data_IF_041462144481
#
_entry.id   IF_041462144481
#
_cell.length_a   1.000
_cell.length_b   1.000
_cell.length_c   1.000
_cell.angle_alpha   90.00
_cell.angle_beta   90.00
_cell.angle_gamma   90.00
#
_symmetry.space_group_name_H-M   'P 1'
#
loop_
_entity.id
_entity.type
_entity.pdbx_description
1 polymer ?
#
# COMPACT_ATOMS: atom_id res chain seq x y z
N UNK A 1 19.42 11.19 14.52
CA UNK A 1 20.17 10.48 14.66
C UNK A 1 20.98 11.16 16.50
N UNK A 2 20.05 12.14 16.80
CA UNK A 2 20.72 12.93 18.14
C UNK A 2 19.86 12.23 19.32
N UNK A 3 18.59 11.68 19.22
CA UNK A 3 17.81 11.35 20.55
C UNK A 3 18.59 9.61 21.39
N UNK A 4 19.52 9.18 20.38
CA UNK A 4 19.77 8.10 21.18
C UNK A 4 21.14 8.34 22.11
N UNK A 5 21.65 9.71 22.01
CA UNK A 5 23.11 9.84 22.37
C UNK A 5 22.34 10.21 23.77
N UNK A 6 21.31 11.35 24.40
CA UNK A 6 21.10 11.36 25.10
C UNK A 6 20.14 10.64 26.36
N UNK A 7 19.80 9.73 25.81
CA UNK A 7 18.92 8.55 26.55
C UNK A 7 20.12 7.65 26.96
N UNK A 8 20.86 7.44 26.60
CA UNK A 8 22.31 6.24 27.33
C UNK A 8 22.62 7.61 28.11
N UNK A 9 22.82 8.59 28.07
CA UNK A 9 23.72 9.24 28.89
C UNK A 9 22.67 9.43 30.48
N UNK A 10 21.56 9.75 30.13
CA UNK A 10 20.52 9.38 31.24
C UNK A 10 20.23 8.54 32.10
N UNK A 11 20.85 7.09 31.34
CA UNK A 11 20.86 6.00 32.00
C UNK A 11 21.92 5.84 32.74
N UNK A 12 22.92 6.00 32.35
CA UNK A 12 24.33 5.73 32.79
C UNK A 12 24.54 6.66 34.12
N UNK A 13 23.47 7.88 34.11
CA UNK A 13 23.97 8.55 35.38
C UNK A 13 23.00 8.20 36.80
N UNK A 14 22.22 7.46 35.95
CA UNK A 14 21.09 6.30 37.51
C UNK A 14 21.75 5.44 37.42
N UNK A 15 22.27 4.26 36.97
CA UNK A 15 23.22 3.14 37.41
C UNK A 15 24.52 3.39 38.90
N UNK A 16 24.93 4.76 38.54
CA UNK A 16 25.60 5.13 39.59
C UNK A 16 25.68 5.00 40.90
N UNK A 17 23.90 5.12 41.20
CA UNK A 17 23.29 5.21 42.57
C UNK A 17 22.94 4.02 43.20
N UNK A 18 22.58 2.92 42.59
CA UNK A 18 22.04 1.40 43.00
C UNK A 18 22.58 0.64 43.77
N UNK A 19 21.94 -0.04 44.63
CA UNK A 19 23.10 -1.31 45.92
C UNK A 19 23.14 -2.32 45.04
N UNK A 20 22.11 -2.69 43.90
CA UNK A 20 21.91 -4.32 43.63
C UNK A 20 21.99 -4.63 42.26
N UNK A 21 23.35 -5.71 41.78
CA UNK A 21 23.33 -5.63 40.43
C UNK A 21 21.88 -6.69 40.05
N UNK A 22 20.92 -6.62 40.14
CA UNK A 22 19.58 -7.15 39.91
C UNK A 22 19.08 -5.99 38.53
N UNK A 23 19.38 -4.77 39.60
CA UNK A 23 18.58 -3.59 38.53
C UNK A 23 19.54 -3.28 37.06
N UNK A 24 20.49 -3.99 37.17
CA UNK A 24 21.91 -3.62 36.31
C UNK A 24 21.31 -4.81 35.01
N UNK A 25 20.98 -5.70 35.46
CA UNK A 25 20.96 -7.22 34.57
C UNK A 25 19.44 -6.79 34.07
N UNK A 26 18.27 -6.12 34.51
CA UNK A 26 16.87 -5.82 33.74
C UNK A 26 17.00 -4.86 33.08
N UNK A 27 17.88 -3.25 33.19
CA UNK A 27 18.26 -2.74 32.28
C UNK A 27 19.15 -3.27 31.12
N UNK A 28 19.91 -4.24 31.21
CA UNK A 28 20.66 -4.57 29.91
C UNK A 28 19.62 -5.13 29.12
N UNK A 29 18.65 -6.17 29.48
CA UNK A 29 17.74 -6.92 29.07
C UNK A 29 16.94 -5.92 28.32
N UNK A 30 16.32 -5.17 28.77
CA UNK A 30 15.38 -4.12 28.10
C UNK A 30 16.32 -3.36 27.28
N UNK A 31 17.57 -3.30 27.28
CA UNK A 31 18.68 -2.33 26.11
C UNK A 31 18.85 -3.47 24.85
N UNK A 32 19.23 -4.83 25.30
CA UNK A 32 19.17 -5.88 24.60
C UNK A 32 17.77 -6.16 23.55
N UNK A 33 16.43 -6.02 24.10
CA UNK A 33 15.58 -6.28 23.48
C UNK A 33 15.02 -5.53 22.31
N UNK A 34 15.31 -3.44 23.46
CA UNK A 34 15.25 -2.86 22.06
C UNK A 34 16.50 -2.30 21.06
N UNK A 35 17.05 -2.95 21.18
CA UNK A 35 18.45 -2.75 20.23
C UNK A 35 18.08 -3.83 19.48
N UNK A 36 17.13 -5.36 19.68
CA UNK A 36 17.23 -6.05 18.61
C UNK A 36 15.61 -5.98 18.12
N UNK A 37 14.80 -5.00 18.64
CA UNK A 37 13.91 -4.52 17.90
C UNK A 37 14.18 -3.67 17.00
N UNK A 38 15.10 -2.44 17.44
CA UNK A 38 15.41 -1.62 16.28
C UNK A 38 16.60 -1.91 15.25
N UNK A 39 16.93 -2.96 16.01
CA UNK A 39 17.68 -4.10 14.33
C UNK A 39 17.19 -4.35 13.85
N UNK A 40 15.90 -4.86 13.82
CA UNK A 40 14.84 -5.69 13.29
C UNK A 40 14.15 -4.69 12.35
N UNK A 41 13.83 -3.36 12.98
CA UNK A 41 13.04 -2.42 12.08
C UNK A 41 14.44 -1.52 11.12
N UNK A 42 15.63 -1.88 11.50
CA UNK A 42 16.65 -1.48 10.40
C UNK A 42 17.10 -2.27 9.18
N UNK A 43 17.10 -3.59 10.24
CA UNK A 43 17.28 -4.57 8.72
C UNK A 43 16.29 -4.78 7.95
N UNK A 44 14.92 -4.32 7.88
CA UNK A 44 13.37 -4.65 7.21
C UNK A 44 13.86 -3.18 6.09
N UNK A 45 14.31 -2.02 6.57
CA UNK A 45 14.53 -1.09 5.68
C UNK A 45 15.94 -1.14 4.76
N UNK A 46 16.85 -2.24 4.86
CA UNK A 46 18.21 -2.51 4.04
C UNK A 46 17.54 -4.16 3.35
N UNK A 47 16.55 -4.09 3.06
CA UNK A 47 15.89 -5.08 2.01
C UNK A 47 16.87 -4.49 0.77
N UNK A 48 18.35 -4.80 0.38
CA UNK A 48 18.96 -4.36 -1.30
C UNK A 48 18.05 -4.97 -2.41
N UNK A 49 17.22 -6.25 -2.34
CA UNK A 49 16.99 -6.72 -3.04
C UNK A 49 15.40 -7.14 -2.94
N UNK A 50 14.42 -6.19 -3.45
CA UNK A 50 13.43 -6.68 -3.15
C UNK A 50 12.48 -7.43 -4.16
N UNK A 51 12.11 -7.95 -3.92
CA UNK A 51 11.48 -9.55 -5.05
C UNK A 51 10.33 -9.93 -4.32
N UNK A 52 8.89 -9.22 -4.81
CA UNK A 52 7.46 -9.67 -4.30
C UNK A 52 7.30 -9.02 -2.81
N UNK A 53 6.25 -9.24 -2.24
CA UNK A 53 5.38 -8.76 -1.53
C UNK A 53 5.37 -10.31 0.15
N UNK A 54 5.94 -9.87 1.08
CA UNK A 54 5.77 -10.44 2.36
C UNK A 54 4.35 -10.79 2.22
N UNK A 55 3.64 -11.37 3.22
CA UNK A 55 2.37 -11.66 3.59
C UNK A 55 2.04 -10.65 4.41
N UNK A 56 2.93 -10.05 5.41
CA UNK A 56 2.15 -8.93 6.09
C UNK A 56 2.48 -7.65 4.82
N UNK A 57 3.25 -7.27 3.55
CA UNK A 57 3.02 -6.20 3.07
C UNK A 57 2.12 -6.45 2.37
N UNK A 58 1.27 -7.50 1.96
CA UNK A 58 0.10 -7.93 1.27
C UNK A 58 -0.80 -7.26 2.11
N UNK A 59 -0.87 -7.95 3.53
CA UNK A 59 -2.30 -7.28 4.41
C UNK A 59 -2.18 -6.13 4.61
N UNK A 60 -0.85 -5.14 4.41
CA UNK A 60 -0.62 -3.77 4.85
C UNK A 60 -1.33 -2.98 3.51
N UNK A 61 -0.45 -3.22 2.19
CA UNK A 61 -1.31 -2.64 0.94
C UNK A 61 -2.84 -2.66 0.90
N UNK A 62 -3.32 -3.77 1.06
CA UNK A 62 -4.39 -4.38 0.91
C UNK A 62 -5.76 -3.38 2.05
N UNK A 63 -4.79 -3.03 2.99
CA UNK A 63 -5.55 -2.55 4.61
C UNK A 63 -5.66 -1.29 4.06
N UNK A 64 -4.24 -0.44 3.22
CA UNK A 64 -4.42 1.09 3.38
C UNK A 64 -5.72 1.25 1.73
N UNK A 65 -5.75 0.39 1.04
CA UNK A 65 -6.38 0.26 -0.34
C UNK A 65 -8.07 0.83 0.21
N UNK A 66 -8.16 -0.16 0.95
CA UNK A 66 -9.84 -0.42 2.46
C UNK A 66 -9.92 0.82 2.67
N UNK A 67 -8.92 1.03 3.81
CA UNK A 67 -8.87 3.05 4.28
C UNK A 67 -9.22 4.10 3.79
N UNK A 68 -8.55 3.95 2.24
CA UNK A 68 -8.83 4.94 1.23
C UNK A 68 -10.70 5.36 0.42
N UNK A 69 -11.01 3.48 0.67
CA UNK A 69 -11.87 3.48 -0.25
C UNK A 69 -13.04 3.72 1.08
N UNK A 70 -13.00 3.69 2.38
CA UNK A 70 -14.42 4.11 3.21
C UNK A 70 -14.02 5.46 3.98
N UNK A 71 -13.07 5.84 3.24
CA UNK A 71 -12.74 7.73 3.87
C UNK A 71 -12.97 8.48 2.59
N UNK A 72 -13.30 7.92 1.38
CA UNK A 72 -13.53 9.12 -0.37
C UNK A 72 -14.94 9.92 0.27
N UNK A 73 -14.62 10.97 -0.34
CA UNK A 73 -15.47 12.38 -0.57
C UNK A 73 -16.21 13.06 -1.62
N UNK A 74 -17.27 12.82 -1.94
CA UNK A 74 -18.05 12.47 -1.42
C UNK A 74 -18.55 11.05 -0.89
N UNK A 75 -19.15 10.98 0.22
CA UNK A 75 -19.13 9.24 0.94
C UNK A 75 -19.84 8.30 0.04
N UNK A 76 -19.68 7.24 -0.56
CA UNK A 76 -20.18 6.39 -1.07
C UNK A 76 -20.90 5.27 -0.77
N UNK A 77 -21.92 4.92 -1.31
CA UNK A 77 -22.97 3.94 -1.07
C UNK A 77 -23.16 2.69 -1.12
N UNK A 78 -21.79 2.85 -2.26
CA UNK A 78 -21.77 1.16 -3.07
C UNK A 78 -20.11 0.35 -3.24
N UNK A 79 -19.42 0.80 -2.21
CA UNK A 79 -17.71 0.95 -2.21
C UNK A 79 -17.74 -0.41 -1.69
N UNK A 80 -17.79 -1.54 -2.64
CA UNK A 80 -16.93 -3.08 -1.47
C UNK A 80 -15.64 -2.96 -1.20
N UNK A 81 -15.64 -3.81 -0.41
CA UNK A 81 -14.38 -4.01 0.58
C UNK A 81 -13.33 -5.21 -0.69
N UNK A 82 -12.21 -4.39 -0.57
CA UNK A 82 -11.16 -5.57 -1.56
C UNK A 82 -10.45 -6.30 -0.43
N UNK A 83 -10.56 -7.56 -1.29
CA UNK A 83 -10.15 -8.76 -1.28
C UNK A 83 -8.61 -8.80 -1.73
N UNK A 84 -7.74 -9.89 -1.38
CA UNK A 84 -6.58 -10.36 -1.97
C UNK A 84 -6.70 -11.20 -3.26
N UNK A 85 -6.15 -10.77 -4.21
CA UNK A 85 -6.20 -12.22 -5.27
C UNK A 85 -4.83 -12.38 -5.33
N UNK A 86 -4.09 -13.87 -5.16
CA UNK A 86 -3.43 -14.06 -5.56
C UNK A 86 -3.17 -14.27 -6.90
N UNK A 87 -4.13 -15.11 -7.78
CA UNK A 87 -3.80 -14.43 -9.50
C UNK A 87 -3.82 -13.66 -9.77
N UNK A 88 -4.34 -11.78 -9.27
CA UNK A 88 -3.68 -10.76 -10.11
C UNK A 88 -2.22 -10.44 -9.08
N UNK A 89 -2.23 -10.81 -7.95
CA UNK A 89 -0.87 -10.69 -7.26
C UNK A 89 0.08 -11.35 -8.13
N UNK A 90 0.17 -12.35 -8.80
CA UNK A 90 1.04 -13.28 -9.50
C UNK A 90 1.40 -12.60 -10.73
N UNK A 91 0.04 -11.99 -11.12
CA UNK A 91 0.29 -11.45 -12.57
C UNK A 91 0.71 -9.90 -12.51
N UNK A 92 1.01 -9.31 -11.40
CA UNK A 92 1.46 -8.03 -11.11
C UNK A 92 3.10 -7.78 -10.73
N UNK A 93 3.10 -9.49 -9.93
CA UNK A 93 4.38 -9.52 -9.83
C UNK A 93 5.24 -10.41 -11.20
N UNK A 94 5.06 -10.40 -12.22
CA UNK A 94 5.45 -11.21 -13.54
C UNK A 94 5.66 -10.03 -13.83
N UNK A 95 4.74 -8.77 -14.09
CA UNK A 95 4.93 -7.46 -14.54
C UNK A 95 6.03 -7.19 -13.63
N UNK A 96 6.41 -6.86 -12.73
CA UNK A 96 6.96 -5.95 -12.31
C UNK A 96 8.74 -6.65 -11.52
N UNK A 97 8.93 -7.65 -12.42
CA UNK A 97 10.36 -8.81 -12.87
C UNK A 97 10.90 -8.05 -14.10
N UNK A 98 9.85 -7.71 -14.91
CA UNK A 98 10.48 -7.01 -16.14
C UNK A 98 11.21 -6.06 -16.26
N UNK A 99 10.69 -4.97 -14.63
CA UNK A 99 11.65 -4.13 -14.68
C UNK A 99 11.00 -3.16 -15.85
N UNK A 100 9.84 -2.83 -16.49
CA UNK A 100 9.51 -1.63 -17.59
C UNK A 100 8.86 -0.48 -16.44
N UNK A 101 9.27 0.55 -17.27
CA UNK A 101 7.87 1.61 -16.59
C UNK A 101 6.96 1.64 -17.75
N UNK A 102 5.74 1.46 -17.68
CA UNK A 102 4.66 1.85 -18.79
C UNK A 102 3.96 0.29 -18.26
N UNK A 103 2.04 0.38 -17.93
CA UNK A 103 1.45 -0.28 -17.99
C UNK A 103 1.54 -1.71 -18.85
N UNK A 104 1.24 -2.74 -18.29
CA UNK A 104 1.03 -3.99 -18.82
C UNK A 104 -0.05 -3.87 -19.81
N UNK A 105 0.24 -4.29 -21.08
CA UNK A 105 -0.89 -4.25 -21.94
C UNK A 105 -1.35 -5.92 -22.01
N UNK A 106 -0.64 -6.51 -21.67
CA UNK A 106 -1.56 -8.63 -21.20
C UNK A 106 -2.21 -8.40 -19.81
N UNK A 107 -1.88 -7.43 -18.97
CA UNK A 107 -2.87 -7.93 -17.47
C UNK A 107 -3.89 -8.77 -17.74
N UNK A 108 -4.90 -8.08 -18.36
CA UNK A 108 -6.21 -8.86 -18.56
C UNK A 108 -6.03 -10.92 -19.75
N UNK A 109 -4.93 -10.77 -20.01
CA UNK A 109 -4.87 -11.49 -20.92
C UNK A 109 -4.76 -13.23 -20.34
N UNK A 110 -5.06 -13.99 -20.26
CA UNK A 110 -5.12 -15.39 -19.39
C UNK A 110 -5.64 -15.15 -18.03
N UNK A 111 -6.19 -14.01 -17.70
CA UNK A 111 -7.15 -13.92 -16.32
C UNK A 111 -8.33 -14.69 -16.22
N UNK A 112 -8.90 -15.02 -14.81
CA UNK A 112 -10.41 -15.18 -14.57
C UNK A 112 -10.85 -14.06 -14.64
N UNK A 113 -10.65 -12.66 -14.84
CA UNK A 113 -11.58 -11.30 -14.43
C UNK A 113 -11.25 -10.74 -16.35
N UNK A 114 -12.44 -10.03 -16.74
CA UNK A 114 -12.77 -10.19 -18.22
C UNK A 114 -11.90 -8.96 -18.72
N UNK A 115 -11.77 -8.05 -17.28
CA UNK A 115 -10.51 -6.50 -17.38
C UNK A 115 -9.79 -6.32 -16.28
N UNK A 116 -9.02 -6.51 -16.08
CA UNK A 116 -7.69 -5.99 -14.74
C UNK A 116 -7.73 -4.14 -15.34
N UNK A 117 -7.82 -3.88 -14.31
CA UNK A 117 -7.12 -2.17 -14.00
C UNK A 117 -5.71 -2.52 -13.62
N UNK A 118 -4.79 -1.39 -13.54
CA UNK A 118 -3.58 -1.35 -12.90
C UNK A 118 -3.12 -0.28 -12.44
N UNK A 119 -2.82 -0.16 -11.55
CA UNK A 119 -1.88 1.11 -11.02
C UNK A 119 -0.62 0.72 -10.90
N UNK A 120 0.69 1.78 -10.95
CA UNK A 120 2.17 1.24 -10.83
C UNK A 120 2.69 2.75 -10.45
N UNK A 121 3.82 2.24 -9.38
CA UNK A 121 4.62 3.02 -8.97
C UNK A 121 6.03 3.23 -8.78
N UNK A 122 6.97 4.00 -8.77
CA UNK A 122 8.27 4.00 -8.27
C UNK A 122 8.74 4.46 -7.49
N UNK A 123 9.86 3.93 -6.70
CA UNK A 123 10.27 5.00 -5.21
C UNK A 123 11.24 4.46 -5.16
N UNK A 124 12.35 4.88 -4.13
CA UNK A 124 13.49 4.40 -4.08
C UNK A 124 13.47 3.07 -3.50
N UNK A 125 12.82 3.47 -2.13
CA UNK A 125 12.25 1.85 -1.33
C UNK A 125 11.00 1.07 -1.23
N UNK A 126 10.63 0.15 -1.11
CA UNK A 126 9.41 -0.58 -0.88
C UNK A 126 8.63 0.14 0.34
N UNK A 127 7.36 0.91 0.45
CA UNK A 127 6.70 1.48 1.35
C UNK A 127 4.60 1.26 0.53
N UNK A 128 3.88 -0.03 1.45
CA UNK A 128 2.71 -0.14 0.64
C UNK A 128 2.26 1.24 1.25
N UNK A 129 2.53 2.00 2.49
CA UNK A 129 1.24 3.05 2.55
C UNK A 129 1.74 4.14 1.97
N UNK A 130 2.87 4.37 1.62
CA UNK A 130 3.41 5.55 0.90
C UNK A 130 2.83 5.06 -0.81
N UNK A 131 3.01 4.19 -1.17
CA UNK A 131 2.47 3.73 -2.80
C UNK A 131 0.91 4.37 -2.96
N UNK A 132 0.22 3.81 -1.97
CA UNK A 132 -1.38 4.05 -1.70
C UNK A 132 -1.78 5.35 -1.23
N UNK A 133 -0.85 6.59 -0.49
CA UNK A 133 -0.89 7.52 -0.09
C UNK A 133 -0.99 8.14 -1.58
N UNK A 134 0.06 7.82 -2.22
CA UNK A 134 0.72 8.55 -3.69
C UNK A 134 -0.64 8.86 -4.67
N UNK A 135 -1.16 7.75 -4.75
CA UNK A 135 -2.44 7.21 -5.19
C UNK A 135 -3.38 8.19 -5.04
N UNK A 136 -3.99 7.81 -3.91
CA UNK A 136 -4.89 8.51 -3.45
C UNK A 136 -4.55 9.80 -3.05
N UNK A 137 -3.56 10.50 -2.88
CA UNK A 137 -3.40 12.02 -2.92
C UNK A 137 -3.84 13.13 -4.66
N UNK A 138 -3.70 12.00 -5.43
CA UNK A 138 -4.87 12.74 -6.71
C UNK A 138 -6.41 12.90 -6.54
N UNK A 139 -6.66 12.29 -5.50
CA UNK A 139 -8.08 13.47 -5.11
C UNK A 139 -8.26 14.38 -5.44
N UNK A 140 -7.31 15.69 -4.86
CA UNK A 140 -6.79 16.62 -5.06
C UNK A 140 -7.39 17.28 -6.70
N UNK A 141 -7.05 16.65 -7.55
CA UNK A 141 -7.55 17.14 -8.59
C UNK A 141 -8.73 16.27 -9.53
N UNK A 142 -9.53 15.30 -8.51
CA UNK A 142 -10.77 14.68 -8.88
C UNK A 142 -11.69 15.70 -8.56
N UNK A 143 -12.63 16.14 -9.22
CA UNK A 143 -14.16 16.66 -8.67
C UNK A 143 -15.13 15.64 -9.53
N UNK A 144 -15.22 15.28 -7.78
CA UNK A 144 -16.71 14.25 -8.06
C UNK A 144 -17.99 14.36 -8.57
N UNK A 145 -18.21 15.60 -8.41
CA UNK A 145 -19.87 16.55 -8.72
C UNK A 145 -19.88 17.00 -10.47
N UNK A 146 -18.59 16.77 -11.07
CA UNK A 146 -18.65 16.95 -12.24
C UNK A 146 -17.67 15.77 -13.12
N UNK A 147 -17.22 14.49 -12.64
CA UNK A 147 -16.61 13.81 -12.84
C UNK A 147 -15.21 14.52 -14.07
N UNK A 148 -14.75 15.36 -13.72
CA UNK A 148 -13.88 15.79 -13.94
C UNK A 148 -12.42 15.91 -13.59
N UNK A 149 -11.13 15.64 -14.25
CA UNK A 149 -9.90 15.53 -13.56
C UNK A 149 -8.60 17.08 -14.10
N UNK A 150 -8.48 17.85 -13.16
CA UNK A 150 -7.73 18.92 -13.73
C UNK A 150 -6.31 18.67 -13.92
N UNK A 151 -5.87 17.34 -13.44
CA UNK A 151 -4.22 17.12 -12.99
C UNK A 151 -4.46 14.71 -14.09
N UNK A 152 -4.03 14.44 -12.86
CA UNK A 152 -3.35 13.01 -12.95
C UNK A 152 -4.84 13.11 -11.85
N UNK A 153 -5.74 11.83 -12.16
CA UNK A 153 -6.26 11.63 -11.15
C UNK A 153 -6.59 9.56 -11.25
N UNK A 154 -6.45 8.67 -12.60
CA UNK A 154 -6.06 7.40 -12.71
C UNK A 154 -5.93 6.97 -11.45
N UNK A 155 -5.13 6.84 -11.08
CA UNK A 155 -5.12 5.78 -9.62
C UNK A 155 -5.47 6.00 -8.71
N UNK A 156 -5.94 7.34 -8.30
CA UNK A 156 -7.24 7.90 -7.25
C UNK A 156 -8.42 6.78 -7.35
N UNK A 157 -8.62 7.23 -8.76
CA UNK A 157 -10.26 6.64 -8.96
C UNK A 157 -10.27 5.12 -9.48
N UNK A 158 -9.02 4.43 -9.85
CA UNK A 158 -8.62 3.06 -9.69
C UNK A 158 -9.08 2.87 -8.67
N UNK A 159 -7.83 3.25 -7.30
CA UNK A 159 -8.44 2.90 -5.73
C UNK A 159 -9.94 2.97 -5.47
N UNK A 160 -10.75 3.60 -5.68
CA UNK A 160 -12.14 4.36 -5.29
C UNK A 160 -13.16 3.45 -6.03
N UNK A 161 -12.16 2.88 -6.89
CA UNK A 161 -13.61 2.46 -7.43
C UNK A 161 -14.38 1.40 -6.89
N UNK A 162 -15.69 1.35 -6.90
CA UNK A 162 -16.58 0.86 -5.86
C UNK A 162 -16.64 -0.66 -6.34
N UNK A 163 -16.76 -1.37 -7.79
CA UNK A 163 -16.66 -2.38 -7.53
C UNK A 163 -15.70 -3.20 -8.22
N UNK A 164 -14.14 -2.53 -7.94
CA UNK A 164 -13.11 -3.33 -8.30
C UNK A 164 -12.82 -4.17 -6.66
N UNK A 165 -13.69 -5.27 -6.56
CA UNK A 165 -13.69 -6.11 -5.40
C UNK A 165 -12.04 -6.75 -5.05
N UNK A 166 -11.41 -7.31 -6.07
CA UNK A 166 -10.16 -7.95 -6.05
C UNK A 166 -8.91 -7.05 -6.00
N UNK A 167 -8.15 -6.98 -5.59
CA UNK A 167 -6.77 -6.70 -5.36
C UNK A 167 -5.35 -7.60 -5.36
N UNK A 168 -4.16 -7.51 -6.23
CA UNK A 168 -3.00 -8.25 -6.26
C UNK A 168 -2.07 -7.34 -6.94
N UNK A 169 -1.14 -7.32 -5.88
CA UNK A 169 0.26 -6.28 -5.91
C UNK A 169 1.86 -7.01 -5.75
N UNK A 170 2.59 -6.65 -6.48
CA UNK A 170 3.96 -7.49 -6.67
C UNK A 170 4.92 -6.24 -6.89
N UNK A 171 5.92 -5.96 -6.38
CA UNK A 171 6.85 -5.50 -6.25
C UNK A 171 8.45 -5.93 -6.57
N UNK A 172 9.52 -5.36 -6.98
CA UNK A 172 10.64 -5.22 -7.37
C UNK A 172 11.23 -4.34 -7.20
N UNK A 173 12.85 -4.53 -6.87
CA UNK A 173 13.86 -4.00 -6.68
C UNK A 173 14.66 -4.06 -8.17
N UNK A 174 14.55 -2.87 -9.10
CA UNK A 174 14.72 -2.83 -10.46
C UNK A 174 16.70 -2.05 -10.35
N UNK A 175 17.90 -2.65 -11.07
CA UNK A 175 18.85 -2.08 -11.21
C UNK A 175 18.64 -0.91 -12.55
N UNK A 176 17.99 -1.02 -13.39
CA UNK A 176 17.79 -0.32 -14.41
C UNK A 176 15.91 -0.67 -15.00
N UNK A 177 15.28 0.11 -15.30
CA UNK A 177 14.00 0.46 -15.52
C UNK A 177 14.37 1.07 -17.34
N UNK A 178 13.36 0.05 -18.13
CA UNK A 178 13.39 0.31 -19.08
C UNK A 178 12.04 1.15 -19.33
N UNK A 179 12.55 2.47 -20.46
CA UNK A 179 11.63 3.36 -20.87
C UNK A 179 11.66 4.78 -20.06
N UNK A 180 13.03 4.70 -18.62
CA UNK A 180 13.08 5.31 -17.84
C UNK A 180 14.15 5.10 -17.38
N UNK A 181 15.45 7.15 -17.53
CA UNK A 181 16.76 6.98 -17.00
C UNK A 181 16.88 6.88 -15.51
N UNK A 182 16.00 6.19 -14.63
CA UNK A 182 16.16 6.05 -13.48
C UNK A 182 16.13 4.12 -12.58
N UNK A 183 17.70 4.18 -12.24
CA UNK A 183 18.43 3.02 -11.40
C UNK A 183 18.17 2.76 -10.38
N UNK A 184 18.19 1.71 -9.56
CA UNK A 184 17.97 1.61 -8.01
C UNK A 184 16.50 1.60 -7.74
N UNK A 185 15.46 1.60 -8.40
CA UNK A 185 14.12 1.85 -7.89
C UNK A 185 13.48 0.86 -7.58
N UNK A 186 12.31 0.88 -6.70
CA UNK A 186 11.47 -0.52 -6.55
C UNK A 186 9.85 0.25 -6.98
N UNK A 187 10.13 -0.47 -8.03
CA UNK A 187 8.60 -0.77 -9.29
C UNK A 187 7.46 -1.41 -8.16
N UNK A 188 6.49 -0.86 -8.09
CA UNK A 188 5.38 -1.85 -7.37
C UNK A 188 4.08 -1.29 -8.37
N UNK A 189 3.63 -2.85 -8.89
CA UNK A 189 2.35 -2.73 -9.55
C UNK A 189 1.33 -3.25 -8.81
N UNK A 190 0.09 -3.25 -8.53
CA UNK A 190 -1.50 -3.57 -8.17
C UNK A 190 -2.22 -3.14 -9.22
N UNK A 191 -2.64 -4.52 -10.18
CA UNK A 191 -3.63 -5.25 -10.27
C UNK A 191 -4.79 -5.47 -9.97
N UNK A 192 -6.18 -5.15 -10.53
CA UNK A 192 -7.49 -5.04 -9.83
C UNK A 192 -8.10 -5.76 -10.64
N UNK A 193 -9.23 -6.37 -9.83
CA UNK A 193 -10.49 -7.05 -10.46
C UNK A 193 -11.57 -6.84 -9.95
N UNK A 194 -12.60 -6.28 -10.76
CA UNK A 194 -12.56 -6.47 -12.06
C UNK A 194 -12.25 -4.77 -12.05
N UNK A 195 -11.17 -4.75 -13.39
CA UNK A 195 -10.58 -3.45 -12.94
C UNK A 195 -12.02 -1.96 -13.75
N UNK A 196 -11.72 -0.84 -13.06
CA UNK A 196 -12.13 0.24 -13.24
C UNK A 196 -11.96 1.48 -14.23
N UNK A 197 -11.96 2.42 -13.78
CA UNK A 197 -11.72 3.57 -14.82
C UNK A 197 -12.83 3.57 -16.34
N UNK A 198 -13.76 3.51 -16.19
CA UNK A 198 -14.24 3.58 -17.64
C UNK A 198 -14.93 5.06 -17.79
N UNK A 199 -14.22 5.22 -19.24
CA UNK A 199 -14.99 6.67 -19.86
C UNK A 199 -16.45 6.92 -19.15
N UNK A 200 -15.97 8.12 -19.06
CA UNK A 200 -17.77 8.92 -18.55
C UNK A 200 -18.46 8.29 -17.10
N UNK A 201 -18.07 6.93 -16.69
CA UNK A 201 -18.61 6.58 -15.15
C UNK A 201 -17.67 7.31 -13.89
N UNK A 202 -18.64 7.69 -12.73
CA UNK A 202 -17.88 8.03 -11.82
C UNK A 202 -17.37 6.75 -10.79
N UNK A 203 -16.28 6.75 -10.01
CA UNK A 203 -15.66 5.44 -9.60
C UNK A 203 -16.36 4.79 -8.67
N UNK A 204 -17.65 5.79 -8.17
CA UNK A 204 -19.14 5.16 -6.89
C UNK A 204 -19.83 5.76 -7.12
N UNK A 205 -20.94 5.45 -6.58
CA UNK A 205 -22.13 6.31 -5.93
C UNK A 205 -22.16 7.07 -4.91
N UNK A 206 -22.78 8.27 -4.81
CA UNK A 206 -22.62 8.86 -4.27
C UNK A 206 -23.87 8.78 -2.92
N UNK A 207 -23.51 8.87 -1.48
CA UNK A 207 -24.62 8.27 -0.64
C UNK A 207 -24.36 7.86 1.00
N UNK A 208 -25.33 7.49 1.21
CA UNK A 208 -24.39 7.24 2.86
C UNK A 208 -24.07 5.56 2.70
N UNK A 209 -22.77 5.81 3.31
CA UNK A 209 -21.83 4.83 3.43
C UNK A 209 -22.91 3.64 3.76
N UNK A 210 -22.62 2.27 2.60
CA UNK A 210 -23.33 1.00 2.64
C UNK A 210 -25.32 1.14 2.27
N UNK A 211 -25.58 1.71 1.94
CA UNK A 211 -26.96 2.17 1.65
C UNK A 211 -26.96 1.75 0.12
N UNK A 212 -26.40 0.98 -0.37
CA UNK A 212 -26.76 0.39 -1.53
C UNK A 212 -25.54 -0.58 -1.83
N UNK A 213 -25.13 -1.06 -1.01
CA UNK A 213 -24.56 -2.43 -0.85
C UNK A 213 -25.25 -3.50 -1.60
N UNK A 214 -24.22 -4.68 -2.49
CA UNK A 214 -25.01 -5.55 -3.47
C UNK A 214 -25.37 -6.65 -2.51
N UNK A 215 -26.33 -7.51 -3.15
CA UNK A 215 -27.45 -8.45 -2.60
C UNK A 215 -26.42 -9.40 -1.62
N UNK A 216 -25.74 -9.79 -0.84
CA UNK A 216 -24.95 -10.76 -0.31
C UNK A 216 -23.98 -10.55 0.61
N UNK A 217 -23.51 -9.08 0.64
CA UNK A 217 -22.79 -8.54 1.28
C UNK A 217 -23.11 -7.84 2.49
N UNK A 218 -22.39 -7.28 3.34
CA UNK A 218 -22.87 -6.70 4.93
C UNK A 218 -22.02 -5.17 5.14
N UNK A 219 -22.87 -4.35 5.91
CA UNK A 219 -21.67 -3.25 5.93
C UNK A 219 -20.74 -3.52 7.16
N UNK A 220 -19.39 -3.32 7.03
CA UNK A 220 -18.09 -3.58 7.39
C UNK A 220 -17.15 -2.30 7.35
N UNK A 221 -17.20 -1.65 8.66
CA UNK A 221 -16.35 0.14 8.69
C UNK A 221 -16.23 0.71 6.98
N UNK A 222 -18.11 0.97 7.04
CA UNK A 222 -17.86 1.62 6.04
C UNK A 222 -18.60 1.23 4.53
N UNK A 223 -17.78 -0.09 4.41
CA UNK A 223 -17.78 -0.54 2.94
C UNK A 223 -18.74 -2.25 2.59
N UNK A 224 -19.17 -2.27 1.81
CA UNK A 224 -19.95 -3.57 1.52
C UNK A 224 -18.61 -4.51 1.23
N UNK A 225 -18.58 -5.72 2.52
CA UNK A 225 -17.84 -7.04 2.80
C UNK A 225 -18.62 -8.50 2.50
#
# INVERSE_FOLDING_TARGET
>A
MQISLFLVCVLLAAASSAPDGIVLRELEKELEESFQLGGELLVDRKSTDKNGLTEAEKDDILGYHNDVRSNVEPSASNMLKMKWSDELATIAQDYADKCIWGHNGERSSGSSFWYVGENIFLSSYYNGKYTVDRWASEESDYTYSSNSCSGVCGHYTQVAWASSEYLGCGAKKCSSLEGLSWSNAVIVVCNYGNGGNFRGYRPYNEGTSCSQCPSGTTCENGLCA
#
